data_IF_758256959283
#
_entry.id   IF_758256959283
#
_cell.length_a   1.000
_cell.length_b   1.000
_cell.length_c   1.000
_cell.angle_alpha   90.00
_cell.angle_beta   90.00
_cell.angle_gamma   90.00
#
_symmetry.space_group_name_H-M   'P 1'
#
loop_
_entity.id
_entity.type
_entity.pdbx_description
1 polymer ?
#
# COMPACT_ATOMS: atom_id res chain seq x y z
N UNK A 1 10.25 5.06 22.75
CA UNK A 1 10.75 4.95 21.40
C UNK A 1 11.49 6.65 21.08
N UNK A 2 12.78 6.54 21.61
CA UNK A 2 13.12 7.86 21.02
C UNK A 2 13.44 8.44 19.59
N UNK A 3 12.62 9.47 19.25
CA UNK A 3 12.28 9.75 18.15
C UNK A 3 13.40 10.35 17.78
N UNK A 4 14.43 9.89 16.52
CA UNK A 4 15.33 10.85 15.87
C UNK A 4 15.39 12.18 15.81
N UNK A 5 15.43 13.19 16.10
CA UNK A 5 15.10 14.27 15.94
C UNK A 5 16.00 14.56 14.97
N UNK A 6 15.58 14.55 13.66
CA UNK A 6 16.14 15.16 13.18
C UNK A 6 16.42 16.57 12.30
N UNK A 7 17.52 17.51 12.94
CA UNK A 7 17.60 19.25 12.95
C UNK A 7 18.78 18.95 11.92
N UNK A 8 19.45 18.99 11.17
CA UNK A 8 20.33 19.53 10.22
C UNK A 8 20.69 18.83 8.95
N UNK A 9 20.23 19.20 8.04
CA UNK A 9 20.85 19.19 6.87
C UNK A 9 20.16 18.76 5.30
N UNK A 10 18.85 19.42 5.04
CA UNK A 10 17.54 19.34 4.49
C UNK A 10 17.99 20.03 2.89
N UNK A 11 19.13 19.90 2.56
CA UNK A 11 19.26 20.20 0.91
C UNK A 11 19.99 18.64 0.47
N UNK A 12 21.05 18.68 0.92
CA UNK A 12 21.50 17.19 0.73
C UNK A 12 20.81 15.69 0.84
N UNK A 13 20.43 16.14 1.99
CA UNK A 13 19.26 14.57 2.19
C UNK A 13 18.42 14.53 1.41
N UNK A 14 17.58 15.90 0.69
CA UNK A 14 16.40 15.55 0.18
C UNK A 14 16.64 15.30 -1.67
N UNK A 15 18.15 15.47 -1.71
CA UNK A 15 18.32 14.55 -3.00
C UNK A 15 18.79 13.25 -3.04
N UNK A 16 19.29 12.58 -2.26
CA UNK A 16 19.32 11.48 -1.66
C UNK A 16 18.11 10.60 -1.69
N UNK A 17 17.07 11.37 -0.64
CA UNK A 17 15.58 10.97 -0.95
C UNK A 17 14.77 10.70 -2.13
N UNK A 18 15.36 12.10 -3.00
CA UNK A 18 14.15 12.08 -3.99
C UNK A 18 15.05 11.06 -5.35
N UNK A 19 16.56 10.50 -5.48
CA UNK A 19 17.25 9.54 -6.05
C UNK A 19 16.72 7.90 -5.72
N UNK A 20 15.11 7.81 -4.68
CA UNK A 20 14.88 6.78 -3.92
C UNK A 20 13.63 6.41 -4.70
N UNK A 21 13.35 7.22 -5.41
CA UNK A 21 11.78 7.58 -6.43
C UNK A 21 11.75 6.10 -6.97
N UNK A 22 10.87 5.97 -7.18
CA UNK A 22 10.48 4.25 -7.87
C UNK A 22 10.29 5.42 -9.44
N UNK A 23 11.28 4.92 -10.41
CA UNK A 23 10.88 5.33 -11.95
C UNK A 23 9.57 4.36 -12.75
N UNK A 24 9.09 5.69 -13.81
CA UNK A 24 7.71 5.33 -14.34
C UNK A 24 7.98 3.37 -14.54
N UNK A 25 9.05 2.95 -14.99
CA UNK A 25 8.79 1.62 -14.91
C UNK A 25 9.43 0.48 -14.18
N UNK A 26 9.45 0.59 -13.28
CA UNK A 26 10.08 -0.03 -11.81
C UNK A 26 8.60 0.26 -11.09
N UNK A 27 7.80 1.16 -11.20
CA UNK A 27 6.74 1.18 -11.10
C UNK A 27 5.12 0.53 -11.42
N UNK A 28 5.61 0.00 -12.96
CA UNK A 28 4.58 -1.03 -13.96
C UNK A 28 5.17 -2.25 -13.47
N UNK A 29 6.47 -2.11 -13.20
CA UNK A 29 7.01 -4.02 -12.89
C UNK A 29 6.56 -4.16 -11.46
N UNK A 30 6.58 -3.34 -10.50
CA UNK A 30 6.08 -4.04 -9.20
C UNK A 30 4.53 -3.44 -9.02
N UNK A 31 3.88 -3.56 -10.12
CA UNK A 31 2.52 -3.04 -10.27
C UNK A 31 1.36 -2.24 -9.39
N UNK A 32 2.24 -0.64 -9.05
CA UNK A 32 1.70 -0.25 -9.29
C UNK A 32 0.81 0.74 -10.00
N UNK A 33 -0.67 1.96 -9.35
CA UNK A 33 -0.99 2.28 -10.42
C UNK A 33 -0.26 3.61 -11.46
N UNK A 34 -0.26 3.43 -12.10
CA UNK A 34 0.27 4.20 -13.60
C UNK A 34 -0.99 4.14 -14.74
N UNK A 35 -1.03 6.03 -15.07
CA UNK A 35 -1.78 6.20 -16.20
C UNK A 35 -1.45 6.29 -17.56
N UNK A 36 -1.61 5.82 -18.32
CA UNK A 36 -2.11 5.16 -19.96
C UNK A 36 -2.66 6.08 -20.30
N UNK A 37 -2.43 7.25 -20.84
CA UNK A 37 -3.20 7.56 -21.84
C UNK A 37 -4.78 7.81 -20.96
N UNK A 38 -5.59 8.01 -21.36
CA UNK A 38 -7.00 8.16 -20.46
C UNK A 38 -7.24 7.18 -19.32
N UNK A 39 -6.68 6.07 -19.70
CA UNK A 39 -7.17 4.88 -18.69
C UNK A 39 -5.65 4.65 -17.70
N UNK A 40 -5.76 3.78 -16.42
CA UNK A 40 -4.95 3.59 -15.35
C UNK A 40 -4.71 2.21 -15.13
N UNK A 41 -3.38 1.63 -15.83
CA UNK A 41 -2.77 0.43 -15.91
C UNK A 41 -2.11 0.16 -14.33
N UNK A 42 -2.73 -1.44 -14.25
CA UNK A 42 -2.36 -2.03 -12.88
C UNK A 42 -1.97 -3.12 -13.34
N UNK A 43 -0.26 -3.52 -13.41
CA UNK A 43 0.47 -4.91 -13.41
C UNK A 43 -0.74 -5.81 -12.81
N UNK A 44 -1.24 -6.76 -13.70
CA UNK A 44 -1.41 -8.33 -13.33
C UNK A 44 -0.40 -8.90 -12.19
N UNK A 45 -1.19 -9.54 -11.17
CA UNK A 45 -0.30 -10.16 -10.23
C UNK A 45 0.77 -11.48 -10.39
N UNK A 46 1.80 -11.32 -9.94
CA UNK A 46 3.36 -11.91 -10.28
C UNK A 46 2.69 -13.62 -10.36
N UNK A 47 1.60 -14.12 -9.80
CA UNK A 47 0.92 -15.35 -9.75
C UNK A 47 0.62 -15.86 -10.95
N UNK A 48 -0.02 -15.00 -11.55
CA UNK A 48 -0.49 -15.19 -13.20
C UNK A 48 0.05 -14.67 -14.27
N UNK A 49 1.02 -15.76 -14.97
CA UNK A 49 1.78 -16.42 -15.64
C UNK A 49 0.82 -15.97 -16.99
N UNK A 50 0.25 -15.43 -17.44
CA UNK A 50 -0.52 -14.70 -18.24
C UNK A 50 -0.82 -13.07 -18.19
N UNK A 51 -0.66 -12.18 -18.90
CA UNK A 51 -0.97 -10.72 -18.87
C UNK A 51 -2.12 -10.39 -19.60
N UNK A 52 -2.95 -10.96 -17.91
CA UNK A 52 -4.76 -10.41 -18.17
C UNK A 52 -4.55 -8.77 -17.60
N UNK A 53 -5.27 -8.24 -19.11
CA UNK A 53 -5.73 -7.27 -18.91
C UNK A 53 -7.25 -7.44 -18.07
N UNK A 54 -7.58 -6.81 -17.21
CA UNK A 54 -9.14 -6.51 -16.71
C UNK A 54 -10.06 -6.39 -18.05
N UNK A 55 -10.24 -7.63 -18.77
CA UNK A 55 -11.45 -6.94 -19.52
C UNK A 55 -13.03 -6.59 -18.58
N UNK A 56 -13.73 -6.04 -19.84
CA UNK A 56 -15.34 -5.54 -18.86
C UNK A 56 -16.08 -6.63 -18.55
N UNK A 57 -15.34 -7.91 -19.18
CA UNK A 57 -16.15 -9.05 -18.99
C UNK A 57 -15.64 -10.12 -17.95
N UNK A 58 -14.24 -9.64 -17.25
CA UNK A 58 -13.49 -10.48 -16.70
C UNK A 58 -13.82 -10.92 -15.41
N UNK A 59 -14.84 -11.90 -14.96
CA UNK A 59 -15.44 -12.61 -13.78
C UNK A 59 -14.55 -13.55 -13.09
N UNK A 60 -13.40 -13.91 -13.15
CA UNK A 60 -12.50 -14.77 -12.92
C UNK A 60 -11.48 -14.02 -11.74
N UNK A 61 -11.21 -15.12 -10.67
CA UNK A 61 -10.37 -14.37 -9.34
C UNK A 61 -9.63 -15.65 -8.70
N UNK A 62 -8.23 -15.29 -8.51
CA UNK A 62 -7.43 -16.30 -8.00
C UNK A 62 -7.40 -16.42 -6.34
N UNK A 63 -7.87 -17.01 -5.61
CA UNK A 63 -7.86 -17.05 -4.42
C UNK A 63 -6.03 -17.09 -3.99
N UNK A 64 -6.03 -15.57 -3.13
CA UNK A 64 -4.61 -15.49 -2.76
C UNK A 64 -4.12 -16.79 -1.40
N UNK A 65 -5.40 -17.11 -0.84
CA UNK A 65 -5.34 -18.20 0.36
C UNK A 65 -4.59 -19.83 -0.55
N UNK A 66 -5.79 -20.33 -0.97
CA UNK A 66 -5.68 -21.36 -2.01
C UNK A 66 -5.05 -21.69 -3.05
N UNK A 67 -5.01 -20.13 -3.85
CA UNK A 67 -4.53 -20.08 -5.11
C UNK A 67 -5.86 -21.01 -6.12
N UNK A 68 -7.28 -21.40 -5.59
CA UNK A 68 -7.89 -21.42 -6.47
C UNK A 68 -8.13 -20.62 -7.39
N UNK A 69 -8.94 -21.03 -8.59
CA UNK A 69 -9.20 -20.27 -9.45
C UNK A 69 -11.12 -20.42 -9.50
N UNK A 70 -11.77 -18.86 -9.04
CA UNK A 70 -12.90 -18.69 -8.98
C UNK A 70 -13.67 -17.51 -9.63
N UNK A 71 -14.94 -17.73 -9.83
CA UNK A 71 -16.15 -17.03 -10.72
C UNK A 71 -16.74 -15.82 -9.61
N UNK A 72 -16.57 -14.69 -9.91
CA UNK A 72 -17.84 -13.25 -9.21
C UNK A 72 -18.42 -13.08 -10.28
N UNK A 73 -19.53 -12.40 -9.87
CA UNK A 73 -20.26 -11.55 -10.70
C UNK A 73 -19.82 -10.24 -11.58
N UNK A 74 -20.51 -9.71 -12.26
CA UNK A 74 -19.95 -8.54 -12.99
C UNK A 74 -19.54 -7.81 -11.99
N UNK A 75 -20.16 -7.21 -11.36
CA UNK A 75 -20.08 -6.25 -10.06
C UNK A 75 -18.37 -6.16 -9.33
N UNK A 76 -18.08 -7.76 -9.76
CA UNK A 76 -17.30 -8.41 -8.24
C UNK A 76 -17.97 -9.20 -7.24
N UNK A 77 -19.23 -9.39 -7.09
CA UNK A 77 -19.72 -10.24 -5.98
C UNK A 77 -19.19 -11.48 -5.87
N UNK A 78 -18.97 -12.07 -4.58
CA UNK A 78 -18.13 -13.42 -5.02
C UNK A 78 -19.57 -13.82 -4.06
N UNK A 79 -20.25 -15.03 -4.78
CA UNK A 79 -21.72 -15.60 -4.15
C UNK A 79 -21.03 -16.44 -3.12
N UNK A 80 -21.92 -16.69 -2.30
CA UNK A 80 -21.33 -17.32 -0.75
C UNK A 80 -22.75 -18.31 -1.30
N UNK A 81 -22.42 -19.95 -1.09
CA UNK A 81 -23.71 -20.71 -1.01
C UNK A 81 -23.50 -21.52 0.13
N UNK A 82 -23.88 -21.28 1.27
CA UNK A 82 -24.20 -21.62 2.59
C UNK A 82 -23.37 -21.31 3.11
N UNK A 83 -23.10 -22.59 4.21
CA UNK A 83 -21.79 -22.87 5.16
C UNK A 83 -20.72 -23.69 4.98
N UNK A 84 -21.36 -24.30 3.21
CA UNK A 84 -20.33 -25.22 2.96
C UNK A 84 -18.51 -24.16 2.41
N UNK A 85 -17.21 -24.79 2.97
CA UNK A 85 -16.53 -24.41 2.85
C UNK A 85 -16.31 -24.41 1.36
N UNK A 86 -15.62 -23.80 0.62
CA UNK A 86 -15.11 -24.00 -0.51
C UNK A 86 -13.82 -23.26 -0.82
N UNK A 87 -12.63 -22.50 -0.28
CA UNK A 87 -11.54 -22.14 0.53
C UNK A 87 -10.99 -23.00 1.14
N UNK A 88 -9.90 -23.61 1.43
CA UNK A 88 -9.57 -24.93 2.18
C UNK A 88 -7.91 -24.71 2.10
N UNK A 89 -7.21 -24.37 3.63
CA UNK A 89 -6.16 -23.74 3.45
C UNK A 89 -5.22 -24.93 3.83
N UNK A 90 -4.36 -25.39 3.93
CA UNK A 90 -3.68 -26.25 4.23
C UNK A 90 -2.45 -25.92 5.98
N UNK A 91 -3.36 -26.44 6.71
CA UNK A 91 -2.81 -25.81 8.47
C UNK A 91 -3.48 -24.50 8.55
N UNK A 92 -4.67 -23.93 7.96
CA UNK A 92 -5.24 -22.75 8.17
C UNK A 92 -6.12 -22.44 8.51
N UNK A 93 -7.23 -23.54 8.31
CA UNK A 93 -8.68 -24.21 7.97
C UNK A 93 -9.31 -23.89 6.90
N UNK A 94 -10.51 -23.91 6.94
CA UNK A 94 -11.57 -23.92 5.91
C UNK A 94 -12.54 -22.72 5.86
N UNK A 95 -12.62 -22.38 5.18
CA UNK A 95 -13.60 -21.01 4.99
C UNK A 95 -14.60 -21.46 3.87
N UNK A 96 -15.99 -20.37 3.90
CA UNK A 96 -17.15 -20.52 3.60
C UNK A 96 -16.63 -19.48 2.16
N UNK A 97 -15.65 -18.89 1.67
CA UNK A 97 -15.66 -17.39 0.38
C UNK A 97 -13.76 -17.61 0.29
N UNK A 98 -13.67 -17.32 -0.92
CA UNK A 98 -12.73 -17.27 -1.61
C UNK A 98 -12.18 -15.99 -0.78
N UNK A 99 -10.54 -15.33 -1.14
CA UNK A 99 -9.61 -13.96 -1.14
C UNK A 99 -9.35 -13.69 -2.19
N UNK A 100 -9.37 -12.36 -2.92
CA UNK A 100 -8.20 -11.86 -3.57
C UNK A 100 -8.10 -10.43 -3.36
N UNK A 101 -7.22 -10.11 -4.70
CA UNK A 101 -6.90 -8.25 -4.29
C UNK A 101 -6.85 -7.72 -5.27
N UNK A 102 -7.69 -8.36 -7.02
CA UNK A 102 -7.41 -7.89 -7.70
C UNK A 102 -8.91 -7.18 -8.27
N UNK A 103 -8.94 -6.01 -7.97
CA UNK A 103 -9.82 -4.79 -8.82
C UNK A 103 -10.48 -4.94 -10.11
N UNK A 104 -11.77 -4.30 -10.12
CA UNK A 104 -12.71 -4.91 -11.16
C UNK A 104 -12.38 -3.48 -12.38
N UNK A 105 -12.68 -3.63 -13.91
CA UNK A 105 -12.27 -2.58 -14.31
C UNK A 105 -13.55 -1.08 -14.05
N UNK A 106 -14.71 -1.73 -13.57
CA UNK A 106 -15.15 -0.32 -12.76
C UNK A 106 -14.42 0.70 -11.84
N UNK A 107 -13.87 -0.58 -10.89
CA UNK A 107 -12.83 0.38 -9.88
C UNK A 107 -11.83 0.72 -10.31
N UNK A 108 -11.33 0.38 -11.27
CA UNK A 108 -10.03 0.81 -11.87
C UNK A 108 -10.07 2.57 -12.87
N UNK A 109 -11.56 2.36 -13.45
CA UNK A 109 -12.24 3.76 -14.21
C UNK A 109 -12.71 4.89 -13.10
N UNK A 110 -12.15 4.86 -11.65
CA UNK A 110 -12.71 5.59 -10.22
C UNK A 110 -11.20 5.74 -10.18
N UNK A 111 -9.86 5.34 -10.56
CA UNK A 111 -8.89 6.28 -9.89
C UNK A 111 -8.50 7.70 -10.37
N UNK A 112 -7.54 8.35 -9.37
CA UNK A 112 -8.05 9.34 -9.31
C UNK A 112 -6.32 10.09 -8.64
N UNK A 113 -5.87 10.95 -9.16
CA UNK A 113 -4.28 11.68 -9.12
C UNK A 113 -4.64 12.45 -8.05
N UNK A 114 -3.60 12.79 -7.35
CA UNK A 114 -3.54 13.77 -6.50
C UNK A 114 -3.15 14.80 -7.01
N UNK A 115 -3.85 16.43 -6.69
CA UNK A 115 -4.26 17.53 -7.23
C UNK A 115 -2.51 17.92 -7.73
N UNK A 116 -3.07 18.61 -9.07
CA UNK A 116 -1.62 19.89 -9.26
C UNK A 116 -1.32 20.68 -8.69
N UNK A 117 -0.25 21.12 -8.62
CA UNK A 117 0.83 21.74 -7.24
C UNK A 117 0.29 23.79 -8.25
N UNK A 118 -0.24 24.30 -7.45
CA UNK A 118 -1.03 25.62 -7.26
C UNK A 118 -0.50 26.65 -5.75
N UNK A 119 -0.65 27.80 -5.94
CA UNK A 119 -0.02 28.46 -4.74
C UNK A 119 -0.63 28.56 -3.46
N UNK A 120 -1.65 27.65 -3.31
CA UNK A 120 -2.08 27.14 -2.04
C UNK A 120 -1.64 25.96 -1.57
N UNK A 121 -0.74 24.93 -2.40
CA UNK A 121 -0.69 24.10 -2.02
C UNK A 121 1.02 23.49 -2.17
N UNK A 122 1.64 24.62 -2.95
CA UNK A 122 3.11 24.58 -3.83
C UNK A 122 3.60 24.02 -2.43
N UNK A 123 4.01 24.30 -1.54
CA UNK A 123 4.69 24.08 -0.06
C UNK A 123 4.86 22.65 0.20
N UNK A 124 3.75 22.07 0.10
CA UNK A 124 3.48 20.35 0.22
C UNK A 124 4.28 19.77 -1.06
N UNK A 125 5.12 20.04 -1.51
CA UNK A 125 5.58 19.75 -2.75
C UNK A 125 7.37 19.41 -2.35
N UNK A 126 7.79 18.32 -2.52
CA UNK A 126 8.59 17.19 -2.27
C UNK A 126 8.97 17.32 -0.83
N UNK A 127 7.64 16.85 0.06
CA UNK A 127 7.62 16.83 1.22
C UNK A 127 7.37 15.53 1.27
N UNK A 128 7.97 14.35 2.44
CA UNK A 128 7.72 13.34 2.44
C UNK A 128 5.83 13.00 3.27
N UNK A 129 5.26 12.31 2.71
CA UNK A 129 4.28 11.00 3.19
C UNK A 129 4.01 9.57 3.53
N UNK A 130 4.08 9.28 4.98
CA UNK A 130 4.32 7.87 4.74
C UNK A 130 2.84 7.60 4.89
N UNK A 131 2.80 6.47 4.39
CA UNK A 131 1.30 5.77 4.24
C UNK A 131 0.77 4.99 4.36
N UNK A 132 -0.20 4.26 5.39
CA UNK A 132 -0.15 2.61 5.34
C UNK A 132 -1.57 2.41 5.81
N UNK A 133 -2.21 1.24 5.16
CA UNK A 133 -3.94 0.51 4.92
C UNK A 133 -3.82 -0.46 5.64
N UNK A 134 -4.36 -0.33 6.47
CA UNK A 134 -4.96 -1.70 7.07
C UNK A 134 -6.28 -2.51 6.28
N UNK A 135 -6.16 -3.10 5.96
CA UNK A 135 -7.46 -3.82 5.04
C UNK A 135 -8.32 -4.85 5.76
N UNK A 136 -9.55 -5.47 5.02
CA UNK A 136 -10.41 -6.37 5.30
C UNK A 136 -11.13 -7.07 4.32
N UNK A 137 -11.28 -8.12 3.96
CA UNK A 137 -11.79 -8.94 3.17
C UNK A 137 -13.51 -8.95 3.10
N UNK A 138 -14.00 -8.31 2.27
CA UNK A 138 -15.24 -8.84 1.92
C UNK A 138 -15.87 -9.36 0.64
N UNK A 139 -16.77 -8.98 0.66
CA UNK A 139 -17.71 -10.30 -0.59
C UNK A 139 -17.43 -9.53 -1.46
N UNK A 140 -16.45 -8.41 -2.07
CA UNK A 140 -15.62 -7.89 -3.40
C UNK A 140 -14.21 -8.17 -3.69
N UNK A 141 -13.64 -8.70 -2.31
CA UNK A 141 -12.03 -8.74 -2.07
C UNK A 141 -11.82 -7.92 -1.31
N UNK A 142 -10.62 -7.62 -1.31
CA UNK A 142 -9.84 -6.87 -0.03
C UNK A 142 -10.56 -5.13 -0.48
N UNK A 143 -10.79 -4.82 0.59
CA UNK A 143 -11.16 -3.61 1.06
C UNK A 143 -10.66 -3.04 2.17
N UNK A 144 -10.67 -1.44 2.09
CA UNK A 144 -9.59 -0.44 2.60
C UNK A 144 -10.75 -0.62 4.49
N UNK A 145 -9.72 -0.41 5.90
CA UNK A 145 -10.68 -0.52 6.74
C UNK A 145 -10.29 0.24 7.63
N UNK A 146 -8.71 0.54 7.84
CA UNK A 146 -8.11 1.76 8.21
C UNK A 146 -7.14 2.60 7.34
N UNK A 147 -7.04 3.53 7.30
CA UNK A 147 -5.96 4.28 6.68
C UNK A 147 -5.40 5.68 8.20
N UNK A 148 -3.91 5.49 7.64
CA UNK A 148 -2.89 6.56 8.80
C UNK A 148 -1.88 7.34 7.41
N UNK A 149 -1.61 8.18 7.50
CA UNK A 149 -0.92 9.16 7.48
C UNK A 149 -0.37 10.14 7.90
N UNK A 150 1.26 9.79 7.68
CA UNK A 150 2.11 10.76 9.10
C UNK A 150 2.83 11.94 7.89
N UNK A 151 2.66 12.66 8.54
CA UNK A 151 4.17 13.58 7.95
C UNK A 151 5.43 13.47 7.59
N UNK A 152 6.85 13.89 7.45
CA UNK A 152 8.21 14.02 7.45
C UNK A 152 8.50 14.03 8.63
N UNK A 153 7.79 14.29 9.74
CA UNK A 153 8.47 14.58 11.31
C UNK A 153 8.00 13.43 12.23
N UNK A 154 6.95 12.71 11.63
CA UNK A 154 6.28 11.46 12.09
C UNK A 154 4.94 12.04 12.96
N UNK A 155 4.51 12.83 13.03
CA UNK A 155 3.21 13.40 12.87
C UNK A 155 1.93 12.81 12.55
N UNK A 156 0.86 12.65 12.94
CA UNK A 156 -0.25 12.28 12.33
C UNK A 156 -1.04 13.35 11.49
N UNK A 157 -0.74 12.91 10.16
CA UNK A 157 -1.79 14.15 9.17
C UNK A 157 -2.97 13.57 9.46
N UNK A 158 -3.39 12.30 9.42
CA UNK A 158 -4.46 11.32 8.75
C UNK A 158 -4.59 10.17 9.61
N UNK A 159 -5.83 10.11 10.72
CA UNK A 159 -5.62 8.54 10.85
C UNK A 159 -7.41 8.78 10.97
N UNK A 160 -7.48 7.77 10.21
CA UNK A 160 -9.72 7.25 10.11
C UNK A 160 -10.00 5.92 9.98
N UNK A 161 -11.02 4.93 10.56
CA UNK A 161 -11.54 3.91 10.11
C UNK A 161 -12.46 4.25 9.20
N UNK A 162 -12.39 3.12 7.82
CA UNK A 162 -13.27 2.92 6.75
C UNK A 162 -14.26 1.92 6.63
N UNK A 163 -15.42 2.94 7.00
CA UNK A 163 -16.54 2.17 6.07
C UNK A 163 -16.51 1.14 4.84
N UNK A 164 -16.46 0.24 5.15
CA UNK A 164 -16.45 -1.09 3.74
C UNK A 164 -17.97 -0.90 3.16
N UNK A 165 -18.53 -0.66 2.04
CA UNK A 165 -19.67 -0.76 1.39
C UNK A 165 -19.87 -1.94 1.43
N UNK A 166 -19.35 -3.14 1.63
CA UNK A 166 -19.67 -4.94 1.37
C UNK A 166 -19.91 -5.29 2.41
N UNK A 167 -20.13 -6.31 2.46
CA UNK A 167 -20.36 -7.30 3.67
C UNK A 167 -18.51 -7.64 3.60
N UNK A 168 -18.26 -7.57 4.98
CA UNK A 168 -17.03 -7.99 5.79
C UNK A 168 -17.07 -9.37 6.16
N UNK A 169 -16.22 -10.26 5.57
CA UNK A 169 -16.22 -11.74 5.85
C UNK A 169 -14.95 -12.10 6.80
N UNK A 170 -14.12 -11.35 6.56
CA UNK A 170 -13.12 -11.24 7.26
C UNK A 170 -11.95 -10.08 7.24
N UNK A 171 -12.04 -10.27 8.92
CA UNK A 171 -11.40 -8.51 8.98
C UNK A 171 -9.88 -8.63 9.32
N UNK A 172 -9.45 -9.84 8.96
CA UNK A 172 -7.48 -10.22 9.43
C UNK A 172 -7.24 -9.19 10.68
N UNK A 173 -8.07 -9.61 11.74
CA UNK A 173 -7.79 -8.49 13.04
C UNK A 173 -6.08 -9.43 13.09
N UNK A 174 -5.40 -10.44 13.18
CA UNK A 174 -4.21 -10.64 13.51
C UNK A 174 -3.27 -10.01 12.66
N UNK A 175 -3.27 -9.20 11.54
CA UNK A 175 -2.63 -8.70 10.75
C UNK A 175 -2.83 -7.15 11.14
N UNK A 176 -4.35 -6.63 10.51
CA UNK A 176 -4.95 -5.46 10.56
C UNK A 176 -4.98 -4.87 11.64
N UNK A 177 -5.44 -5.20 12.62
CA UNK A 177 -5.59 -4.71 14.40
C UNK A 177 -6.93 -4.57 13.74
N UNK A 178 -8.01 -4.55 13.29
CA UNK A 178 -9.62 -4.43 12.80
C UNK A 178 -10.51 -5.10 13.50
N UNK A 179 -11.28 -4.76 13.87
CA UNK A 179 -12.49 -5.24 14.79
C UNK A 179 -13.58 -4.99 14.15
N UNK A 180 -14.98 -6.03 14.33
CA UNK A 180 -16.46 -5.58 13.97
C UNK A 180 -16.86 -3.92 14.53
N UNK A 181 -16.06 -3.45 15.93
CA UNK A 181 -16.53 -2.51 16.52
C UNK A 181 -16.12 -1.33 15.95
N UNK A 182 -14.82 -1.26 15.31
CA UNK A 182 -14.38 -0.27 14.99
C UNK A 182 -14.48 0.18 13.50
N UNK A 183 -15.14 -0.94 12.83
CA UNK A 183 -15.80 -0.49 11.28
C UNK A 183 -17.48 -0.67 11.38
N UNK A 184 -17.97 -0.68 12.55
CA UNK A 184 -19.38 0.14 13.16
C UNK A 184 -19.97 1.19 12.72
N UNK A 185 -18.96 2.15 13.47
CA UNK A 185 -18.92 3.07 13.49
C UNK A 185 -18.20 4.00 12.62
N UNK A 186 -17.25 3.66 12.00
CA UNK A 186 -16.80 4.12 10.81
C UNK A 186 -17.68 5.25 10.14
N UNK A 187 -17.78 6.26 9.56
CA UNK A 187 -18.07 6.89 8.49
C UNK A 187 -17.60 7.64 7.41
N UNK A 188 -16.42 7.72 7.06
CA UNK A 188 -15.66 7.49 6.14
C UNK A 188 -15.79 6.47 4.79
N UNK A 189 -15.76 7.33 3.84
CA UNK A 189 -15.59 6.15 2.95
C UNK A 189 -14.57 6.52 2.27
N UNK A 190 -14.15 5.24 1.22
CA UNK A 190 -13.38 5.49 0.45
C UNK A 190 -12.51 6.77 -0.66
N UNK A 191 -13.88 7.39 -1.11
CA UNK A 191 -13.83 8.27 -1.67
C UNK A 191 -13.29 9.56 -0.71
N UNK A 192 -14.47 9.71 0.63
CA UNK A 192 -14.33 10.48 1.11
C UNK A 192 -12.46 10.54 1.95
N UNK A 193 -11.81 9.38 2.01
CA UNK A 193 -10.72 9.56 3.16
C UNK A 193 -9.57 10.22 1.89
N UNK A 194 -9.86 9.32 0.54
CA UNK A 194 -9.29 9.99 -0.96
C UNK A 194 -8.97 11.12 -1.10
N UNK A 195 -10.29 11.96 -0.53
CA UNK A 195 -10.28 13.47 -1.04
C UNK A 195 -9.73 14.49 0.30
N UNK A 196 -9.57 13.72 1.19
CA UNK A 196 -9.17 14.27 2.34
C UNK A 196 -7.33 13.80 2.60
N UNK A 197 -7.14 12.62 1.74
CA UNK A 197 -5.35 12.55 1.52
C UNK A 197 -4.92 13.41 0.47
N UNK A 198 -5.83 13.91 -0.77
CA UNK A 198 -6.05 15.02 -1.71
C UNK A 198 -5.74 16.21 -0.78
N UNK A 199 -6.16 16.70 0.08
CA UNK A 199 -6.21 18.07 0.74
C UNK A 199 -4.37 18.18 1.40
N UNK A 200 -4.25 16.82 1.53
CA UNK A 200 -2.81 16.96 2.58
C UNK A 200 -1.74 16.84 1.17
N UNK A 201 -2.03 15.89 0.30
CA UNK A 201 -0.51 15.55 -0.91
C UNK A 201 -0.99 16.59 -2.27
N UNK A 202 -0.07 16.88 -2.88
CA UNK A 202 -0.12 17.22 -4.39
C UNK A 202 1.12 16.02 -4.99
N UNK A 203 0.82 16.11 -6.04
CA UNK A 203 1.44 15.29 -6.85
C UNK A 203 2.78 15.26 -7.45
N UNK A 204 3.41 16.48 -6.18
CA UNK A 204 4.97 16.49 -6.48
C UNK A 204 5.29 16.55 -4.27
N UNK A 205 4.58 16.08 -3.44
CA UNK A 205 4.89 15.39 -2.62
C UNK A 205 5.24 13.92 -2.67
N UNK A 206 5.89 13.40 -1.97
CA UNK A 206 6.90 12.23 -1.80
C UNK A 206 6.03 11.24 -1.07
N UNK A 207 5.12 9.97 -1.26
CA UNK A 207 4.36 9.37 -1.16
C UNK A 207 5.41 8.06 -0.58
N UNK A 208 5.71 7.83 1.12
CA UNK A 208 6.22 6.60 1.72
C UNK A 208 5.79 5.31 2.01
N UNK A 209 5.95 4.07 1.78
CA UNK A 209 5.20 3.05 2.93
C UNK A 209 6.13 1.77 2.22
N UNK A 210 5.40 0.50 2.56
CA UNK A 210 6.29 -0.83 2.99
C UNK A 210 4.60 -1.59 1.45
N UNK A 211 5.27 -2.18 0.70
CA UNK A 211 3.91 -2.60 -0.06
C UNK A 211 2.99 -1.48 -0.72
N UNK A 212 3.60 -0.33 -0.93
CA UNK A 212 2.55 0.88 -1.06
C UNK A 212 1.76 0.57 -2.24
N UNK A 213 2.38 -0.40 -3.29
CA UNK A 213 1.47 -0.83 -4.51
C UNK A 213 -0.44 -1.46 -4.17
N UNK A 214 -0.11 -1.93 -2.49
CA UNK A 214 -1.48 -2.46 -2.40
C UNK A 214 -2.28 -1.08 -2.29
N UNK A 215 -1.92 -0.44 -1.25
CA UNK A 215 -2.44 0.91 -0.81
C UNK A 215 -3.31 1.95 -1.62
N UNK A 216 -1.99 2.08 -2.60
CA UNK A 216 -2.76 2.91 -3.69
C UNK A 216 -3.43 2.51 -4.40
N UNK A 217 -3.89 1.03 -4.80
CA UNK A 217 -4.82 -0.17 -5.33
C UNK A 217 -6.27 0.46 -4.46
N UNK A 218 -6.17 0.22 -3.46
CA UNK A 218 -7.13 0.16 -2.72
C UNK A 218 -7.79 1.21 -2.40
N UNK A 219 -7.07 2.28 -2.08
CA UNK A 219 -7.29 3.55 -2.17
C UNK A 219 -7.45 4.43 -3.34
N UNK A 220 -7.17 3.97 -4.75
CA UNK A 220 -7.81 4.05 -6.23
C UNK A 220 -7.29 5.74 -6.22
N UNK A 221 -5.77 5.34 -5.76
CA UNK A 221 -4.33 6.49 -6.05
C UNK A 221 -3.49 6.53 -7.18
N UNK A 222 -3.51 7.43 -7.98
CA UNK A 222 -2.16 7.07 -9.10
C UNK A 222 -1.49 8.15 -8.81
N UNK A 223 -0.03 8.15 -8.20
CA UNK A 223 0.99 8.75 -7.54
C UNK A 223 2.18 8.62 -8.29
N UNK A 224 3.15 9.56 -9.07
CA UNK A 224 4.25 9.48 -8.98
C UNK A 224 4.98 9.40 -8.38
N UNK A 225 5.41 10.36 -7.41
CA UNK A 225 6.61 10.47 -6.35
C UNK A 225 6.25 9.53 -5.21
N UNK A 226 6.54 8.12 -5.68
CA UNK A 226 6.42 7.17 -4.71
C UNK A 226 8.07 6.15 -4.23
N UNK A 227 8.42 6.13 -2.70
CA UNK A 227 9.75 5.23 -2.67
C UNK A 227 8.68 3.97 -1.93
N UNK A 228 9.22 3.24 -2.16
CA UNK A 228 8.19 1.64 -1.21
C UNK A 228 9.96 1.01 -0.84
N UNK A 229 9.89 1.00 0.28
CA UNK A 229 10.81 -0.03 1.32
C UNK A 229 10.89 -1.02 0.91
N UNK A 230 10.06 -2.04 0.48
CA UNK A 230 9.89 -3.41 0.39
C UNK A 230 10.62 -3.47 -1.32
N UNK A 231 10.48 -2.13 -2.01
CA UNK A 231 11.33 -2.57 -3.37
C UNK A 231 12.86 -1.62 -3.41
N UNK A 232 12.78 -0.91 -2.49
CA UNK A 232 14.28 -0.57 -2.67
C UNK A 232 15.03 -1.26 -1.74
N UNK A 233 15.01 -2.40 -0.44
CA UNK A 233 15.73 -2.77 0.06
C UNK A 233 15.24 -4.35 -0.70
N UNK A 234 14.52 -4.13 -1.92
CA UNK A 234 14.61 -6.23 -2.49
C UNK A 234 16.17 -6.07 -2.47
N UNK A 235 16.10 -7.61 -2.53
CA UNK A 235 17.50 -8.77 -2.72
C UNK A 235 17.06 -10.13 -3.83
N UNK A 236 17.15 -9.82 -4.92
CA UNK A 236 17.32 -10.77 -5.96
C UNK A 236 15.49 -11.14 -6.15
N UNK A 237 15.22 -9.98 -6.51
CA UNK A 237 13.49 -10.19 -7.07
C UNK A 237 12.48 -10.34 -5.46
N UNK A 238 13.17 -10.72 -4.50
CA UNK A 238 12.48 -11.11 -3.15
C UNK A 238 12.33 -9.95 -2.33
N UNK A 239 11.01 -9.75 -1.72
CA UNK A 239 10.69 -8.15 -0.89
C UNK A 239 11.21 -8.91 0.45
N UNK A 240 11.73 -7.94 1.40
CA UNK A 240 11.46 -8.28 2.71
C UNK A 240 10.58 -7.99 3.01
N UNK A 241 10.36 -8.00 4.51
CA UNK A 241 9.26 -8.08 5.39
C UNK A 241 9.63 -6.85 6.46
N UNK A 242 8.23 -6.04 6.05
CA UNK A 242 8.54 -4.31 7.26
C UNK A 242 9.15 -4.57 8.81
N UNK A 243 8.59 -5.88 8.89
CA UNK A 243 9.34 -6.00 10.53
C UNK A 243 10.54 -6.57 10.41
N UNK A 244 11.52 -7.38 9.52
CA UNK A 244 12.70 -7.59 9.21
C UNK A 244 13.70 -6.83 9.04
N UNK A 245 12.72 -5.39 8.14
CA UNK A 245 13.80 -4.21 8.00
C UNK A 245 13.83 -3.39 9.07
N UNK A 246 12.86 -3.60 9.83
CA UNK A 246 12.85 -2.43 10.84
C UNK A 246 13.92 -2.73 12.06
N UNK A 247 13.58 -4.04 12.35
CA UNK A 247 14.48 -4.95 13.09
C UNK A 247 15.94 -5.06 12.45
N UNK A 248 16.44 -5.72 11.42
CA UNK A 248 18.14 -5.40 10.73
C UNK A 248 18.53 -3.86 11.10
N UNK A 249 17.58 -2.87 10.30
CA UNK A 249 18.68 -1.56 10.48
C UNK A 249 17.79 -0.09 11.37
N UNK A 250 16.88 -0.42 11.99
CA UNK A 250 16.72 0.58 13.03
C UNK A 250 16.53 0.08 14.23
N UNK A 251 17.16 -1.35 14.55
CA UNK A 251 16.73 -2.40 15.67
C UNK A 251 15.29 -2.23 16.44
N UNK A 252 14.66 -1.86 15.53
CA UNK A 252 12.74 -1.67 16.19
C UNK A 252 12.34 -3.24 16.15
N UNK A 253 11.65 -3.26 16.98
CA UNK A 253 10.57 -4.77 17.55
C UNK A 253 9.32 -4.17 16.98
N UNK A 254 8.85 -4.36 15.93
CA UNK A 254 7.18 -3.86 15.67
C UNK A 254 6.40 -5.04 15.71
N UNK A 255 5.26 -4.73 15.36
CA UNK A 255 4.28 -5.95 14.60
C UNK A 255 4.51 -6.93 15.28
N UNK A 256 4.95 -6.79 16.80
CA UNK A 256 4.42 -8.31 18.09
C UNK A 256 3.60 -8.20 18.55
N UNK A 257 2.42 -7.51 18.82
CA UNK A 257 1.00 -7.12 19.12
C UNK A 257 -0.08 -8.53 19.15
N UNK A 258 -0.76 -9.26 20.06
CA UNK A 258 -1.60 -10.23 19.67
C UNK A 258 -2.81 -9.73 18.95
N UNK A 259 -3.06 -7.89 19.10
CA UNK A 259 -4.61 -7.93 18.60
C UNK A 259 -4.06 -6.50 17.07
N UNK A 260 -3.09 -7.69 16.41
CA UNK A 260 -2.99 -7.03 15.26
C UNK A 260 -1.53 -5.75 15.16
N UNK A 261 -1.72 -5.80 13.76
CA UNK A 261 -0.38 -4.36 13.22
C UNK A 261 -0.85 -3.16 13.92
N UNK A 262 -0.65 -1.70 13.91
CA UNK A 262 -0.82 -0.86 14.10
C UNK A 262 -0.12 0.29 12.89
N UNK A 263 -1.17 0.76 11.31
CA UNK A 263 -0.91 1.33 10.72
C UNK A 263 0.17 2.31 11.07
N UNK A 264 -0.24 3.23 12.39
CA UNK A 264 1.11 4.24 12.69
C UNK A 264 2.59 3.98 12.88
N UNK A 265 2.37 2.51 13.58
CA UNK A 265 3.63 2.17 13.64
C UNK A 265 4.40 1.90 13.01
N UNK A 266 3.27 1.41 11.66
CA UNK A 266 4.26 1.10 9.69
C UNK A 266 4.75 1.48 9.34
N UNK A 267 3.58 2.78 9.45
CA UNK A 267 4.13 4.18 8.79
C UNK A 267 5.08 4.98 9.12
N UNK A 268 5.70 4.65 10.47
CA UNK A 268 6.78 5.32 10.77
C UNK A 268 7.72 4.89 10.87
N UNK A 269 7.59 3.68 10.51
CA UNK A 269 8.73 2.59 10.28
C UNK A 269 9.22 2.89 8.91
N UNK A 270 8.29 2.63 7.79
CA UNK A 270 8.78 2.56 6.17
C UNK A 270 9.45 4.12 6.23
N UNK A 271 8.73 4.85 7.32
CA UNK A 271 9.43 6.69 6.84
C UNK A 271 10.91 6.79 7.53
N UNK A 272 11.47 6.03 8.37
CA UNK A 272 12.45 5.84 9.07
C UNK A 272 13.57 5.29 8.50
N UNK A 273 13.01 3.80 7.47
CA UNK A 273 13.44 3.14 6.95
C UNK A 273 13.96 3.90 5.28
N UNK A 274 13.13 5.19 5.03
CA UNK A 274 13.68 5.89 4.07
C UNK A 274 15.05 6.89 4.19
N UNK A 275 14.55 7.05 5.41
CA UNK A 275 16.03 8.19 6.13
C UNK A 275 17.28 7.28 5.95
N UNK A 276 17.20 6.35 6.69
CA UNK A 276 18.08 5.38 6.71
C UNK A 276 18.69 4.72 5.49
N UNK A 277 17.79 4.89 4.54
CA UNK A 277 18.21 4.06 3.27
C UNK A 277 19.00 5.51 2.35
N UNK A 278 18.64 6.68 2.68
CA UNK A 278 19.45 7.78 1.71
C UNK A 278 20.46 7.98 2.39
N UNK A 279 20.99 7.48 3.96
CA UNK A 279 22.19 7.83 3.97
C UNK A 279 23.09 6.57 4.35
N UNK A 280 22.64 5.37 3.73
CA UNK A 280 23.10 4.41 3.46
C UNK A 280 22.52 3.35 1.96
N UNK A 281 23.09 4.11 1.28
CA UNK A 281 22.61 3.81 -0.16
C UNK A 281 23.26 2.54 -0.80
N UNK A 282 24.09 2.57 0.05
CA UNK A 282 24.79 0.83 -0.36
C UNK A 282 24.53 -0.17 0.04
N UNK A 283 23.59 -0.43 1.03
CA UNK A 283 23.03 -1.49 1.29
C UNK A 283 21.43 -2.16 0.71
N UNK A 284 20.96 -0.93 -0.45
CA UNK A 284 20.10 -1.13 -0.96
C UNK A 284 20.21 -2.14 -2.40
N UNK A 285 18.81 -2.62 -2.69
CA UNK A 285 19.09 -2.72 -4.09
C UNK A 285 19.81 -2.40 -5.49
N UNK A 286 20.60 -3.52 -6.34
CA UNK A 286 21.50 -2.25 -7.37
C UNK A 286 20.80 -1.45 -8.11
N UNK A 287 19.88 -1.08 -8.20
CA UNK A 287 19.25 0.06 -8.65
C UNK A 287 18.82 1.37 -8.06
N UNK A 288 19.50 1.52 -6.73
CA UNK A 288 19.42 2.60 -5.67
C UNK A 288 20.77 2.55 -5.20
N UNK A 289 21.84 1.89 -5.17
CA UNK A 289 23.06 1.69 -4.77
C UNK A 289 23.39 3.28 -5.48
N UNK A 290 24.21 3.52 -4.56
CA UNK A 290 25.18 4.45 -5.63
C UNK A 290 26.48 4.39 -6.26
N UNK A 291 26.55 4.63 -7.63
CA UNK A 291 27.76 4.25 -8.36
C UNK A 291 28.78 5.21 -6.76
N UNK A 292 29.20 4.42 -6.09
CA UNK A 292 30.45 5.27 -5.81
C UNK A 292 31.49 5.30 -6.39
N UNK A 293 31.59 6.42 -7.02
CA UNK A 293 33.09 7.08 -7.83
C UNK A 293 33.70 6.59 -6.88
N UNK A 294 34.81 5.80 -6.55
CA UNK A 294 35.92 6.06 -6.00
C UNK A 294 36.82 7.07 -6.76
N UNK A 295 37.30 7.48 -5.55
CA UNK A 295 38.33 8.60 -5.30
C UNK A 295 39.34 8.00 -5.02
#
# INVERSE_FOLDING_TARGET
MEYISYNSCLTEQSAQIESLILSRDQRKAYGFPVQMKSQVYVQPCQYSSKVLFYTEYDNTRVCTRCQTVFEVERDGYQRIWGDSPVCQVANHGMYNFHIHTQQSVEVLKTFQRAPREDPSNQFMSRKLFALDVESVYTSHGQAVGRVTVVDQYGNVALDCFVKPKEIVYDYVTQYSGLTPEHLEYATETVESVREKIFQIINRRSILVGHALNGDLKNLGIVHSEVIDTSVIFSNNGRRPSLRDLASRYLNWSIQNSINGHCSYEDSIASLNLVYFAAENSHLLSPDFQKCSSLY
#
